data_IF_274871067177
#
_entry.id   IF_274871067177
#
_cell.length_a   1.000
_cell.length_b   1.000
_cell.length_c   1.000
_cell.angle_alpha   90.00
_cell.angle_beta   90.00
_cell.angle_gamma   90.00
#
_symmetry.space_group_name_H-M   'P 1'
#
loop_
_entity.id
_entity.type
_entity.pdbx_description
1 polymer ?
#
# COMPACT_ATOMS: atom_id res chain seq x y z
N UNK A 1 -19.23 -35.62 -25.52
CA UNK A 1 -17.92 -36.62 -25.52
C UNK A 1 -16.93 -35.04 -25.24
N UNK A 2 -17.28 -34.52 -26.27
CA UNK A 2 -16.34 -33.37 -26.62
C UNK A 2 -16.71 -31.93 -25.20
N UNK A 3 -17.55 -31.82 -25.45
CA UNK A 3 -18.12 -31.02 -24.56
C UNK A 3 -17.44 -31.03 -22.49
N UNK A 4 -17.17 -32.05 -22.18
CA UNK A 4 -16.72 -32.08 -20.89
C UNK A 4 -15.32 -31.60 -21.34
N UNK A 5 -13.94 -31.45 -22.05
CA UNK A 5 -13.28 -31.31 -22.44
C UNK A 5 -13.08 -29.55 -21.91
N UNK A 6 -14.18 -28.76 -22.76
CA UNK A 6 -14.40 -28.25 -23.00
C UNK A 6 -14.23 -27.34 -21.41
N UNK A 7 -15.34 -27.57 -20.51
CA UNK A 7 -15.79 -27.33 -19.05
C UNK A 7 -14.42 -27.30 -18.40
N UNK A 8 -13.33 -28.68 -18.49
CA UNK A 8 -12.43 -28.31 -18.06
C UNK A 8 -11.31 -27.23 -18.10
N UNK A 9 -11.57 -27.18 -18.97
CA UNK A 9 -10.40 -25.89 -19.46
C UNK A 9 -10.87 -24.68 -18.78
N UNK A 10 -12.28 -24.70 -18.98
CA UNK A 10 -12.82 -23.09 -18.40
C UNK A 10 -12.56 -23.17 -16.54
N UNK A 11 -12.70 -24.29 -15.61
CA UNK A 11 -12.68 -24.29 -14.60
C UNK A 11 -11.27 -24.05 -14.81
N UNK A 12 -9.91 -24.32 -15.04
CA UNK A 12 -8.77 -24.08 -14.78
C UNK A 12 -8.45 -21.85 -15.26
N UNK A 13 -9.20 -21.79 -16.12
CA UNK A 13 -8.75 -20.28 -16.09
C UNK A 13 -9.43 -19.30 -15.67
N UNK A 14 -10.23 -19.88 -14.67
CA UNK A 14 -10.88 -19.14 -13.07
C UNK A 14 -9.98 -19.41 -12.32
N UNK A 15 -9.07 -20.37 -11.73
CA UNK A 15 -8.11 -20.64 -10.73
C UNK A 15 -6.79 -19.30 -10.81
N UNK A 16 -6.60 -19.06 -12.40
CA UNK A 16 -5.58 -18.68 -12.64
C UNK A 16 -5.74 -16.96 -12.63
N UNK A 17 -7.29 -16.67 -12.51
CA UNK A 17 -7.54 -15.24 -12.33
C UNK A 17 -7.47 -14.48 -11.53
N UNK A 18 -7.20 -15.32 -9.75
CA UNK A 18 -7.66 -15.07 -9.12
C UNK A 18 -6.41 -14.62 -7.90
N UNK A 19 -4.75 -14.64 -8.63
CA UNK A 19 -3.92 -14.18 -7.68
C UNK A 19 -3.18 -13.10 -7.97
N UNK A 20 -3.77 -12.79 -9.05
CA UNK A 20 -2.70 -11.32 -9.44
C UNK A 20 -3.14 -10.05 -8.75
N UNK A 21 -4.17 -9.74 -8.58
CA UNK A 21 -4.61 -8.38 -7.93
C UNK A 21 -4.37 -8.00 -6.98
N UNK A 22 -3.56 -8.81 -5.95
CA UNK A 22 -3.20 -8.32 -4.70
C UNK A 22 -1.74 -7.87 -4.38
N UNK A 23 -0.55 -8.46 -5.10
CA UNK A 23 0.43 -8.09 -5.63
C UNK A 23 0.56 -6.76 -6.42
N UNK A 24 -0.38 -6.86 -7.25
CA UNK A 24 -0.36 -5.21 -8.04
C UNK A 24 -0.35 -4.53 -7.29
N UNK A 25 -1.68 -4.26 -6.29
CA UNK A 25 -1.65 -3.02 -5.39
C UNK A 25 -0.17 -2.27 -4.54
N UNK A 26 0.43 -3.16 -4.13
CA UNK A 26 1.96 -3.36 -3.51
C UNK A 26 2.50 -2.89 -3.97
N UNK A 27 2.91 -3.81 -5.19
CA UNK A 27 3.63 -2.83 -6.37
C UNK A 27 3.24 -1.73 -6.71
N UNK A 28 2.53 -1.09 -6.92
CA UNK A 28 2.22 0.48 -7.23
C UNK A 28 2.37 1.20 -6.40
N UNK A 29 1.98 0.93 -5.19
CA UNK A 29 2.30 1.65 -4.12
C UNK A 29 3.89 2.04 -3.91
N UNK A 30 4.49 1.15 -4.04
CA UNK A 30 6.29 1.38 -3.76
C UNK A 30 6.65 2.32 -4.72
N UNK A 31 6.38 1.60 -5.53
CA UNK A 31 6.69 2.85 -6.98
C UNK A 31 6.74 3.74 -6.61
N UNK A 32 5.02 4.23 -6.13
CA UNK A 32 5.02 5.57 -6.10
C UNK A 32 5.97 6.07 -5.15
N UNK A 33 6.23 5.75 -4.20
CA UNK A 33 7.29 6.62 -3.36
C UNK A 33 8.48 6.21 -3.70
N UNK A 34 8.61 5.46 -4.44
CA UNK A 34 10.51 5.41 -5.23
C UNK A 34 10.14 6.89 -6.66
N UNK A 35 8.97 6.74 -6.91
CA UNK A 35 9.09 8.04 -8.33
C UNK A 35 8.46 9.40 -7.35
N UNK A 36 7.91 9.84 -6.18
CA UNK A 36 8.04 11.01 -5.62
C UNK A 36 8.61 10.93 -4.29
N UNK A 37 9.89 11.24 -4.64
CA UNK A 37 10.77 11.27 -3.30
C UNK A 37 11.03 12.44 -2.05
N UNK A 38 10.43 13.53 -2.82
CA UNK A 38 10.44 15.00 -2.02
C UNK A 38 8.78 15.49 -1.37
N UNK A 39 7.58 14.28 -2.13
CA UNK A 39 6.17 13.75 -1.13
C UNK A 39 6.83 13.10 -0.29
N UNK A 40 7.71 12.18 -0.27
CA UNK A 40 7.85 11.06 0.63
C UNK A 40 8.62 11.84 2.13
N UNK A 41 9.71 12.60 1.67
CA UNK A 41 10.14 13.07 2.70
C UNK A 41 9.19 14.51 3.29
N UNK A 42 8.56 14.82 2.87
CA UNK A 42 7.45 15.96 3.59
C UNK A 42 6.56 14.89 4.75
N UNK A 43 5.87 13.54 4.33
CA UNK A 43 5.58 12.88 5.12
C UNK A 43 6.16 12.60 6.40
N UNK A 44 7.38 12.08 6.13
CA UNK A 44 8.54 12.11 7.17
C UNK A 44 8.27 13.48 7.85
N UNK A 45 8.59 14.76 7.39
CA UNK A 45 8.65 15.82 8.20
C UNK A 45 7.32 16.03 8.98
N UNK A 46 6.44 15.41 8.57
CA UNK A 46 4.90 15.42 9.41
C UNK A 46 5.21 14.02 10.15
N UNK A 47 5.51 13.11 10.37
CA UNK A 47 5.42 12.12 11.30
C UNK A 47 6.56 12.21 12.03
N UNK A 48 7.53 12.93 12.10
CA UNK A 48 8.36 13.31 13.09
C UNK A 48 7.70 14.20 13.55
N UNK A 49 7.16 15.53 13.72
CA UNK A 49 6.51 16.46 14.34
C UNK A 49 5.39 15.85 14.99
N UNK A 50 4.84 14.66 14.95
CA UNK A 50 3.63 14.18 14.82
C UNK A 50 4.98 13.08 16.52
N UNK A 51 5.48 12.51 16.04
CA UNK A 51 6.13 11.71 17.02
C UNK A 51 6.65 12.84 18.23
N UNK A 52 7.20 13.57 18.18
CA UNK A 52 7.76 14.84 19.02
C UNK A 52 6.62 15.53 19.84
N UNK A 53 5.27 15.15 19.12
CA UNK A 53 4.47 15.82 19.90
C UNK A 53 3.52 13.90 20.89
N UNK A 54 4.79 13.06 20.85
CA UNK A 54 4.06 11.64 21.62
C UNK A 54 2.99 10.64 20.40
N UNK A 55 3.16 11.06 19.41
CA UNK A 55 1.72 10.54 18.79
C UNK A 55 2.72 9.39 17.59
N UNK A 56 2.11 8.34 17.27
CA UNK A 56 2.37 7.76 16.38
C UNK A 56 1.92 7.77 15.20
N UNK A 57 3.14 7.56 14.01
CA UNK A 57 2.97 8.02 12.50
C UNK A 57 1.77 6.74 12.11
N UNK A 58 1.65 5.70 12.95
CA UNK A 58 0.90 4.65 12.63
C UNK A 58 -0.37 4.26 13.76
N UNK A 59 -1.15 5.55 13.70
CA UNK A 59 -1.79 5.70 14.55
C UNK A 59 -3.09 5.29 13.93
N UNK A 60 -4.49 5.00 13.90
CA UNK A 60 -5.33 5.40 13.01
C UNK A 60 -5.82 6.58 12.74
N UNK A 61 -5.11 7.23 13.47
CA UNK A 61 -5.69 8.89 13.24
C UNK A 61 -4.73 9.24 12.29
N UNK A 62 -3.94 9.05 12.24
CA UNK A 62 -2.39 9.30 11.61
C UNK A 62 -2.42 8.65 10.29
N UNK A 63 -3.09 7.57 10.31
CA UNK A 63 -3.38 6.41 8.75
C UNK A 63 -4.59 6.79 7.80
N UNK A 64 -5.74 7.38 8.62
CA UNK A 64 -6.52 7.99 8.68
C UNK A 64 -6.47 9.16 7.36
N UNK A 65 -5.49 10.30 7.98
CA UNK A 65 -5.08 11.56 7.40
C UNK A 65 -4.67 10.90 6.15
N UNK A 66 -3.45 9.95 5.74
CA UNK A 66 -3.04 9.67 4.98
C UNK A 66 -3.53 9.04 3.89
N UNK A 67 -4.87 8.61 3.86
CA UNK A 67 -5.54 7.73 2.86
C UNK A 67 -6.19 8.91 2.50
N UNK A 68 -7.04 9.84 3.53
CA UNK A 68 -7.89 10.75 2.79
C UNK A 68 -6.99 12.03 2.03
N UNK A 69 -5.57 12.26 2.53
CA UNK A 69 -4.80 12.86 1.23
C UNK A 69 -4.24 12.26 -0.01
N UNK A 70 -3.99 11.09 -0.04
CA UNK A 70 -3.72 10.11 -0.85
C UNK A 70 -4.55 9.59 -1.77
N UNK A 71 -6.09 9.70 -1.54
CA UNK A 71 -7.06 9.25 -2.07
C UNK A 71 -7.08 7.54 -2.67
N UNK A 72 -6.66 6.84 -1.00
CA UNK A 72 -6.58 5.93 -0.72
C UNK A 72 -7.29 4.78 0.48
N UNK A 73 -7.61 3.42 0.61
CA UNK A 73 -8.57 2.97 1.63
C UNK A 73 -7.50 2.70 2.72
N UNK A 74 -8.01 2.66 3.71
CA UNK A 74 -6.92 2.88 5.24
C UNK A 74 -5.98 1.42 4.93
N UNK A 75 -6.01 0.22 4.54
CA UNK A 75 -5.05 -0.54 4.23
C UNK A 75 -3.73 -0.31 2.89
N UNK A 76 -4.37 0.38 2.62
CA UNK A 76 -3.26 0.60 1.16
C UNK A 76 -2.65 1.66 2.04
N UNK A 77 -3.22 2.85 2.91
CA UNK A 77 -2.27 3.90 3.79
C UNK A 77 -2.18 3.24 4.88
N UNK A 78 -1.78 2.52 5.30
CA UNK A 78 -1.10 1.90 6.21
C UNK A 78 0.60 1.15 5.60
N UNK A 79 0.02 0.72 4.12
CA UNK A 79 1.48 -0.02 3.24
C UNK A 79 1.90 1.17 2.83
N UNK A 80 1.64 2.03 2.65
CA UNK A 80 2.32 3.48 1.70
C UNK A 80 3.23 4.14 2.86
N UNK A 81 2.50 4.37 4.42
CA UNK A 81 3.48 5.09 5.65
C UNK A 81 4.73 3.73 5.72
N UNK A 82 4.22 2.48 5.32
CA UNK A 82 5.50 1.67 5.86
C UNK A 82 6.46 1.73 5.00
N UNK A 83 6.04 2.27 3.75
CA UNK A 83 7.30 2.25 2.49
C UNK A 83 7.69 3.55 3.08
N UNK A 84 7.26 4.96 3.37
CA UNK A 84 7.74 5.57 3.35
C UNK A 84 8.66 5.85 4.14
N UNK A 85 8.40 5.37 5.68
CA UNK A 85 8.81 5.14 7.04
C UNK A 85 10.40 4.09 6.66
N UNK A 86 10.61 3.10 5.97
CA UNK A 86 11.16 2.43 5.58
C UNK A 86 12.64 3.16 4.74
N UNK A 87 12.13 3.47 3.71
CA UNK A 87 12.55 4.20 2.92
C UNK A 87 13.52 5.42 3.42
N UNK A 88 12.68 6.29 3.88
CA UNK A 88 12.91 7.58 4.38
C UNK A 88 13.57 7.84 5.39
N UNK A 89 12.74 7.41 6.49
CA UNK A 89 12.80 7.85 7.51
C UNK A 89 12.39 6.52 9.02
N UNK A 90 13.30 5.90 8.65
CA UNK A 90 13.63 4.05 9.59
C UNK A 90 13.28 5.14 10.66
N UNK A 91 13.71 6.36 11.57
CA UNK A 91 13.30 6.51 13.09
C UNK A 91 11.95 6.78 13.29
N UNK A 92 11.08 7.19 12.52
CA UNK A 92 9.98 7.55 12.60
C UNK A 92 8.84 6.08 13.73
N UNK A 93 8.27 6.75 14.39
CA UNK A 93 7.53 5.59 15.12
C UNK A 93 5.74 6.00 15.05
#
# INVERSE_FOLDING_TARGET
MGLNLLRTALVALFLTGSASPVTAADSDLLNSVKRNPEKAKAMCRSFRKMNANGKSAYSKKSVSKVAQGQNLNFQDAEILVTYVVGMHCPDVR
#
